data_IF_754951534197
#
_entry.id   IF_754951534197
#
_cell.length_a   1.000
_cell.length_b   1.000
_cell.length_c   1.000
_cell.angle_alpha   90.00
_cell.angle_beta   90.00
_cell.angle_gamma   90.00
#
_symmetry.space_group_name_H-M   'P 1'
#
loop_
_entity.id
_entity.type
_entity.pdbx_description
1 polymer ?
#
# COMPACT_ATOMS: atom_id res chain seq x y z
N UNK A 1 48.22 -8.43 -1.81
CA UNK A 1 46.75 -8.40 -1.13
C UNK A 1 46.93 -6.76 -0.88
N UNK A 2 46.55 -6.06 -0.90
CA UNK A 2 45.86 -4.49 -0.76
C UNK A 2 44.75 -4.62 0.22
N UNK A 3 45.10 -4.62 1.49
CA UNK A 3 43.61 -4.36 2.39
C UNK A 3 42.71 -3.21 2.04
N UNK A 4 41.72 -3.27 1.86
CA UNK A 4 40.96 -2.18 1.45
C UNK A 4 40.31 -1.91 2.63
N UNK A 5 40.78 -1.36 3.27
CA UNK A 5 40.09 -0.55 4.64
C UNK A 5 38.13 0.05 4.41
N UNK A 6 37.50 -0.81 4.21
CA UNK A 6 36.30 -0.69 4.10
C UNK A 6 35.91 0.60 4.86
N UNK A 7 35.58 1.99 4.26
CA UNK A 7 34.88 2.72 4.70
C UNK A 7 33.74 2.63 5.15
N UNK A 8 33.80 2.81 6.88
CA UNK A 8 32.44 2.84 7.56
C UNK A 8 31.68 3.87 7.76
N UNK A 9 31.50 4.72 6.66
CA UNK A 9 31.07 5.56 6.70
C UNK A 9 29.80 5.50 5.41
N UNK A 10 29.01 5.91 4.99
CA UNK A 10 28.12 5.65 3.83
C UNK A 10 28.40 6.79 3.13
N UNK A 11 28.79 6.46 1.53
CA UNK A 11 29.01 7.90 0.79
C UNK A 11 27.67 8.75 0.85
N UNK A 12 28.01 10.37 0.61
CA UNK A 12 27.01 11.06 0.18
C UNK A 12 26.79 11.07 -1.33
N UNK A 13 25.04 11.22 -1.66
CA UNK A 13 24.98 11.29 -2.74
C UNK A 13 25.39 12.79 -3.07
N UNK A 14 25.10 12.17 -4.86
CA UNK A 14 25.75 13.75 -5.34
C UNK A 14 24.87 14.87 -6.13
N UNK A 15 24.85 15.96 -6.25
CA UNK A 15 23.73 17.02 -5.99
C UNK A 15 23.01 17.49 -4.98
N UNK A 16 24.17 17.29 -3.59
CA UNK A 16 23.69 18.20 -2.58
C UNK A 16 23.65 19.69 -2.62
N UNK A 17 23.04 20.36 -2.35
CA UNK A 17 22.60 21.89 -2.37
C UNK A 17 22.03 22.40 -1.37
N UNK A 18 23.61 23.55 -0.88
CA UNK A 18 23.64 24.05 0.18
C UNK A 18 22.17 24.25 0.97
N UNK A 19 22.08 24.19 2.48
CA UNK A 19 21.14 24.28 3.20
C UNK A 19 19.71 23.73 3.18
N UNK A 20 19.50 23.27 1.49
CA UNK A 20 18.32 22.33 0.78
C UNK A 20 19.19 20.95 1.00
N UNK A 21 19.85 20.56 1.16
CA UNK A 21 20.48 18.89 0.72
C UNK A 21 19.81 18.63 -0.57
N UNK A 22 19.23 17.19 -0.26
CA UNK A 22 18.74 16.82 -1.49
C UNK A 22 17.26 17.12 -1.67
N UNK A 23 16.39 17.83 -1.36
CA UNK A 23 15.17 18.28 -0.80
C UNK A 23 14.49 18.81 -2.63
N UNK A 24 15.35 19.66 -3.64
CA UNK A 24 15.00 19.75 -4.67
C UNK A 24 15.05 18.41 -5.72
N UNK A 25 15.94 17.82 -5.74
CA UNK A 25 16.29 16.58 -6.66
C UNK A 25 14.92 15.61 -5.92
N UNK A 26 14.12 15.26 -4.80
CA UNK A 26 13.25 14.94 -4.60
C UNK A 26 12.26 15.13 -4.87
N UNK A 27 11.76 16.26 -4.62
CA UNK A 27 11.03 16.46 -4.71
C UNK A 27 10.34 17.22 -6.70
N UNK A 28 11.58 17.06 -7.67
CA UNK A 28 11.36 17.01 -8.97
C UNK A 28 10.79 15.69 -9.09
N UNK A 29 12.16 14.84 -9.06
CA UNK A 29 12.78 13.28 -10.01
C UNK A 29 12.43 12.37 -9.20
N UNK A 30 12.32 12.56 -7.34
CA UNK A 30 11.56 11.78 -6.92
C UNK A 30 11.72 10.16 -6.92
N UNK A 31 11.51 9.25 -7.22
CA UNK A 31 12.03 7.98 -8.12
C UNK A 31 13.37 7.83 -8.39
N UNK A 32 12.98 8.61 -9.45
CA UNK A 32 14.08 8.74 -10.53
C UNK A 32 15.56 9.19 -9.62
N UNK A 33 15.46 9.81 -9.15
CA UNK A 33 16.51 10.10 -8.13
C UNK A 33 17.42 9.11 -7.21
N UNK A 34 16.20 8.59 -6.74
CA UNK A 34 16.29 7.47 -5.73
C UNK A 34 17.01 6.00 -6.40
N UNK A 35 16.45 6.29 -7.43
CA UNK A 35 17.19 5.05 -8.91
C UNK A 35 18.98 5.19 -9.30
N UNK A 36 19.12 6.65 -9.47
CA UNK A 36 20.11 7.13 -10.17
C UNK A 36 21.57 7.32 -8.30
N UNK A 37 20.31 7.83 -7.21
CA UNK A 37 21.39 6.98 -6.09
C UNK A 37 22.31 5.27 -5.90
N UNK A 38 21.48 4.67 -6.64
CA UNK A 38 22.24 3.22 -6.44
C UNK A 38 23.34 2.62 -6.91
N UNK A 39 23.81 3.23 -7.81
CA UNK A 39 25.20 3.16 -7.80
C UNK A 39 25.98 3.41 -7.23
N UNK A 40 25.95 4.02 -6.07
CA UNK A 40 26.59 5.04 -5.62
C UNK A 40 27.07 4.20 -4.20
N UNK A 41 26.31 2.83 -4.06
CA UNK A 41 26.39 2.67 -2.86
C UNK A 41 25.53 1.26 -2.57
N UNK A 42 25.53 0.60 -1.72
CA UNK A 42 24.36 -0.70 -1.13
C UNK A 42 23.82 0.52 -0.03
N UNK A 43 24.21 1.28 1.38
CA UNK A 43 24.05 2.32 1.58
C UNK A 43 24.50 3.54 1.02
N UNK A 44 23.17 4.41 1.07
CA UNK A 44 24.41 5.94 0.54
C UNK A 44 23.32 6.60 1.26
N UNK A 45 24.00 7.85 2.07
CA UNK A 45 23.51 9.40 2.91
C UNK A 45 23.21 10.40 1.69
N UNK A 46 21.25 10.70 2.21
CA UNK A 46 20.93 11.90 1.18
C UNK A 46 20.72 12.77 2.93
N UNK A 47 20.50 14.43 2.09
CA UNK A 47 20.26 15.30 3.11
C UNK A 47 18.44 15.83 3.03
N UNK A 48 17.97 15.74 3.58
CA UNK A 48 16.53 16.69 3.74
C UNK A 48 16.95 18.37 4.05
N UNK A 49 16.77 19.10 3.56
CA UNK A 49 17.51 20.31 4.89
C UNK A 49 19.19 20.20 5.41
N UNK A 50 19.29 19.58 6.17
CA UNK A 50 20.80 19.40 6.84
C UNK A 50 20.67 18.21 7.90
N UNK A 51 19.01 17.52 7.60
CA UNK A 51 19.19 16.30 8.30
C UNK A 51 19.74 15.16 7.85
N UNK A 52 20.69 14.39 7.83
CA UNK A 52 21.09 13.00 6.90
C UNK A 52 20.13 12.18 7.04
N UNK A 53 19.73 11.14 6.12
CA UNK A 53 19.37 10.32 5.58
C UNK A 53 19.66 8.65 4.87
N UNK A 54 19.82 7.96 5.40
CA UNK A 54 20.50 6.66 4.34
C UNK A 54 19.64 5.78 4.24
N UNK A 55 20.17 5.90 2.21
CA UNK A 55 19.07 5.08 1.56
C UNK A 55 19.88 3.98 1.39
N UNK A 56 18.59 2.77 2.12
CA UNK A 56 19.04 1.57 1.73
C UNK A 56 18.72 1.11 0.03
N UNK A 57 19.85 0.67 -0.17
CA UNK A 57 19.93 0.68 -1.78
C UNK A 57 20.10 -1.05 -2.81
N UNK A 58 20.32 -1.88 -1.39
CA UNK A 58 20.71 -3.13 -1.96
C UNK A 58 19.26 -4.01 -0.76
N UNK A 59 19.01 -5.40 -1.63
CA UNK A 59 18.98 -6.27 -0.92
C UNK A 59 19.32 -6.94 0.60
N UNK A 60 20.13 -6.94 0.84
CA UNK A 60 20.27 -7.60 2.06
C UNK A 60 20.46 -6.14 2.81
N UNK A 61 20.90 -5.07 2.71
CA UNK A 61 20.71 -3.73 3.70
C UNK A 61 18.85 -3.61 3.77
N UNK A 62 18.20 -3.91 3.09
CA UNK A 62 16.83 -4.08 3.25
C UNK A 62 16.18 -5.24 4.37
N UNK A 63 16.92 -6.43 3.75
CA UNK A 63 16.46 -7.46 4.42
C UNK A 63 17.21 -7.38 6.12
N UNK A 64 18.30 -7.49 6.12
CA UNK A 64 18.80 -6.62 7.77
C UNK A 64 17.63 -5.89 8.35
N UNK A 65 17.71 -4.81 7.57
CA UNK A 65 16.99 -3.93 8.77
C UNK A 65 15.14 -4.18 9.08
N UNK A 66 14.98 -4.62 7.99
CA UNK A 66 13.64 -5.32 8.25
C UNK A 66 13.22 -6.86 8.17
N UNK A 67 13.93 -7.52 8.51
CA UNK A 67 13.71 -8.68 9.25
C UNK A 67 14.92 -8.97 10.27
N UNK A 68 16.27 -9.17 9.88
CA UNK A 68 17.59 -9.71 11.24
C UNK A 68 17.49 -9.27 12.11
N UNK A 69 17.72 -7.32 11.86
CA UNK A 69 17.31 -6.57 12.86
C UNK A 69 16.67 -5.79 13.37
N UNK A 70 15.51 -6.43 12.69
CA UNK A 70 14.11 -5.17 13.02
C UNK A 70 14.04 -4.67 14.48
N UNK A 71 14.17 -5.38 15.32
CA UNK A 71 13.68 -4.75 17.10
C UNK A 71 14.43 -3.44 17.04
N UNK A 72 16.19 -3.23 16.54
CA UNK A 72 16.67 -2.01 16.37
C UNK A 72 16.28 -0.81 15.87
N UNK A 73 15.16 -1.08 15.06
CA UNK A 73 14.52 0.10 14.08
C UNK A 73 13.00 0.71 14.66
N UNK A 74 13.21 1.62 14.83
CA UNK A 74 11.16 2.23 14.64
C UNK A 74 10.95 2.86 13.77
N UNK A 75 9.68 3.61 13.92
CA UNK A 75 9.34 3.87 12.51
C UNK A 75 9.82 5.17 11.19
N UNK A 76 10.24 5.67 12.27
CA UNK A 76 10.85 7.32 11.92
C UNK A 76 9.86 8.07 11.46
N UNK A 77 10.16 9.51 10.75
CA UNK A 77 10.05 10.47 10.69
C UNK A 77 8.26 10.35 10.02
N UNK A 78 8.64 9.67 8.28
CA UNK A 78 6.70 9.71 8.23
C UNK A 78 6.00 9.56 8.86
N UNK A 79 6.22 8.26 9.82
CA UNK A 79 5.00 7.81 10.84
C UNK A 79 4.70 8.90 11.74
N UNK A 80 5.58 9.52 12.45
CA UNK A 80 5.35 10.35 13.48
C UNK A 80 5.22 11.83 12.76
N UNK A 81 4.64 11.77 11.49
CA UNK A 81 4.60 12.91 11.08
C UNK A 81 2.70 12.31 10.97
N UNK A 82 2.55 11.46 10.72
CA UNK A 82 1.32 10.35 10.29
C UNK A 82 0.59 11.17 11.50
N UNK A 83 1.51 10.12 12.72
CA UNK A 83 0.47 9.80 14.22
C UNK A 83 -0.47 10.78 14.13
N UNK A 84 -0.34 12.56 14.66
CA UNK A 84 -1.72 13.29 14.57
C UNK A 84 -2.56 13.39 13.88
N UNK A 85 -2.77 12.61 12.44
CA UNK A 85 -3.63 12.74 11.92
C UNK A 85 -4.74 11.28 12.11
N UNK A 86 -3.64 9.88 12.29
CA UNK A 86 -4.51 8.88 12.20
C UNK A 86 -3.92 7.51 13.51
N UNK A 87 -3.85 8.62 14.70
CA UNK A 87 -3.47 8.17 16.05
C UNK A 87 -2.06 7.11 16.03
N UNK A 88 -2.42 6.33 17.26
CA UNK A 88 -1.06 5.14 17.09
C UNK A 88 -2.06 3.67 17.12
N UNK A 89 -2.25 3.57 15.97
CA UNK A 89 -2.76 2.80 15.20
C UNK A 89 -1.60 1.64 14.68
N UNK A 90 -1.81 0.20 14.37
CA UNK A 90 -0.68 -0.54 13.58
C UNK A 90 0.18 -0.03 12.66
N UNK A 91 -0.01 1.42 11.81
CA UNK A 91 0.86 1.76 11.01
C UNK A 91 1.75 2.85 11.59
N UNK A 92 1.54 3.57 12.42
CA UNK A 92 2.31 4.10 13.16
C UNK A 92 2.72 3.36 14.80
N UNK A 93 2.04 3.08 15.32
CA UNK A 93 2.92 2.43 16.65
C UNK A 93 4.09 1.73 16.36
N UNK A 94 4.90 2.21 18.11
CA UNK A 94 6.19 1.63 18.18
C UNK A 94 6.10 -0.14 18.64
N UNK A 95 7.05 -0.81 18.32
CA UNK A 95 7.81 -2.38 18.48
C UNK A 95 6.73 -2.91 19.24
N UNK A 96 6.58 -2.34 20.38
CA UNK A 96 5.86 -3.72 21.75
C UNK A 96 4.04 -3.01 21.45
N UNK A 97 3.36 -1.96 21.64
CA UNK A 97 2.46 -1.62 20.99
C UNK A 97 1.90 -2.26 20.10
N UNK A 98 2.65 -2.23 18.88
CA UNK A 98 2.57 -2.68 17.64
C UNK A 98 2.61 -4.18 17.44
N UNK A 99 3.25 -5.02 18.38
CA UNK A 99 3.04 -6.41 18.55
C UNK A 99 2.23 -7.02 19.03
N UNK A 100 1.37 -6.02 20.08
CA UNK A 100 -0.02 -6.22 21.25
C UNK A 100 -1.44 -6.34 19.72
N UNK A 101 -1.16 -4.78 19.42
CA UNK A 101 -1.90 -4.69 18.11
C UNK A 101 -2.18 -5.46 17.05
N UNK A 102 -1.00 -6.24 16.88
CA UNK A 102 -0.97 -7.22 15.41
C UNK A 102 -1.30 -8.30 15.74
N UNK A 103 -1.57 -8.99 17.22
CA UNK A 103 -1.59 -10.15 17.85
C UNK A 103 -3.03 -10.10 17.97
N UNK A 104 -3.88 -8.79 18.75
CA UNK A 104 -5.31 -8.52 18.09
C UNK A 104 -6.16 -8.68 16.95
N UNK A 105 -5.75 -7.97 15.84
CA UNK A 105 -5.75 -7.82 14.74
C UNK A 105 -5.67 -8.98 13.68
N UNK A 106 -4.96 -9.79 14.30
CA UNK A 106 -4.73 -10.67 13.01
C UNK A 106 -5.61 -12.31 13.13
N UNK A 107 -6.41 -12.22 13.65
CA UNK A 107 -7.78 -13.38 13.47
C UNK A 107 -8.56 -12.47 12.08
N UNK A 108 -8.64 -11.41 12.22
CA UNK A 108 -9.29 -10.60 10.81
C UNK A 108 -8.33 -10.69 9.60
N UNK A 109 -7.48 -11.15 9.63
CA UNK A 109 -6.88 -11.25 8.25
C UNK A 109 -6.02 -12.85 8.13
N UNK A 110 -7.06 -13.61 8.92
CA UNK A 110 -6.63 -15.08 8.45
C UNK A 110 -7.31 -15.38 7.39
N UNK A 111 -6.71 -16.55 6.93
CA UNK A 111 -7.13 -16.86 5.67
C UNK A 111 -8.56 -17.45 5.42
N UNK A 112 -9.11 -18.31 6.32
CA UNK A 112 -10.40 -18.66 6.77
C UNK A 112 -11.27 -17.48 7.00
N UNK A 113 -11.09 -16.45 8.05
CA UNK A 113 -11.59 -15.27 7.77
C UNK A 113 -11.82 -14.22 6.23
N UNK A 114 -10.85 -14.38 5.71
CA UNK A 114 -11.22 -13.51 4.26
C UNK A 114 -11.97 -14.27 3.24
N UNK A 115 -11.88 -15.76 3.18
CA UNK A 115 -12.41 -16.46 2.64
C UNK A 115 -14.09 -16.48 3.14
N UNK A 116 -14.33 -15.86 4.15
CA UNK A 116 -15.85 -15.68 4.70
C UNK A 116 -16.48 -14.78 3.72
N UNK A 117 -15.46 -13.57 3.81
CA UNK A 117 -15.61 -12.35 3.12
C UNK A 117 -15.92 -12.27 1.53
N UNK A 118 -15.09 -13.20 0.72
CA UNK A 118 -15.22 -13.33 -0.56
C UNK A 118 -16.59 -13.12 -1.30
N UNK A 119 -17.56 -13.30 -0.50
CA UNK A 119 -18.99 -13.75 -1.46
C UNK A 119 -19.04 -11.75 -0.90
N UNK A 120 -19.43 -11.22 0.01
CA UNK A 120 -19.95 -9.94 -0.40
C UNK A 120 -18.31 -8.77 -1.01
N UNK A 121 -17.02 -9.19 -0.80
CA UNK A 121 -16.78 -8.43 -1.89
C UNK A 121 -16.49 -8.81 -3.58
N UNK A 122 -17.13 -9.68 -4.12
CA UNK A 122 -17.54 -10.41 -5.26
C UNK A 122 -19.13 -9.55 -5.40
N UNK A 123 -20.31 -9.53 -4.55
CA UNK A 123 -21.25 -8.67 -5.08
C UNK A 123 -21.09 -7.36 -5.25
N UNK A 124 -20.06 -6.41 -4.16
CA UNK A 124 -19.81 -5.11 -4.68
C UNK A 124 -18.61 -5.07 -5.98
N UNK A 125 -18.29 -6.15 -6.28
CA UNK A 125 -17.34 -5.75 -7.47
C UNK A 125 -18.28 -6.18 -8.71
N UNK A 126 -19.32 -7.16 -8.78
CA UNK A 126 -20.27 -7.36 -9.65
C UNK A 126 -21.33 -6.09 -9.67
N UNK A 127 -21.77 -5.71 -8.67
CA UNK A 127 -22.78 -4.27 -9.02
C UNK A 127 -21.91 -3.56 -9.40
N UNK A 128 -20.69 -3.13 -9.26
CA UNK A 128 -19.89 -2.04 -9.62
C UNK A 128 -19.86 -2.14 -11.21
N UNK A 129 -19.64 -3.30 -11.78
CA UNK A 129 -19.80 -3.19 -13.30
C UNK A 129 -20.67 -3.65 -14.06
N UNK A 130 -21.62 -4.23 -13.05
CA UNK A 130 -23.16 -4.18 -13.85
C UNK A 130 -23.56 -3.14 -13.91
N UNK A 131 -23.42 -1.88 -13.70
CA UNK A 131 -23.60 -0.52 -13.29
C UNK A 131 -23.06 0.24 -14.96
N UNK A 132 -21.94 -0.65 -15.67
CA UNK A 132 -21.45 0.06 -16.95
C UNK A 132 -21.91 -0.42 -18.57
N UNK A 133 -21.98 0.73 -19.14
CA UNK A 133 -22.95 0.47 -20.53
C UNK A 133 -21.33 -0.05 -21.72
N UNK A 134 -21.68 -0.64 -22.51
CA UNK A 134 -20.78 -0.74 -24.12
C UNK A 134 -20.45 0.67 -24.79
N UNK A 135 -19.00 0.43 -24.80
CA UNK A 135 -18.65 1.78 -25.35
C UNK A 135 -19.00 3.15 -24.36
N UNK A 136 -19.26 2.77 -22.94
CA UNK A 136 -18.71 3.81 -22.29
C UNK A 136 -17.22 4.59 -21.59
N UNK A 137 -17.21 5.36 -21.77
CA UNK A 137 -15.61 5.69 -21.05
C UNK A 137 -15.94 5.82 -19.61
N UNK A 138 -15.24 5.05 -18.50
CA UNK A 138 -15.08 5.32 -17.35
C UNK A 138 -13.64 5.90 -16.93
N UNK A 139 -13.91 6.63 -15.96
CA UNK A 139 -12.45 7.06 -14.72
C UNK A 139 -12.07 5.93 -13.38
N UNK A 140 -11.72 5.18 -14.27
CA UNK A 140 -10.88 3.62 -13.56
C UNK A 140 -10.51 3.86 -12.39
N UNK A 141 -9.61 5.15 -12.31
CA UNK A 141 -9.15 5.31 -10.59
C UNK A 141 -9.83 5.52 -9.95
N UNK A 142 -11.20 6.49 -10.09
CA UNK A 142 -12.01 7.06 -9.80
C UNK A 142 -12.94 5.71 -8.85
N UNK A 143 -13.58 4.95 -9.98
CA UNK A 143 -14.46 3.89 -9.62
C UNK A 143 -13.61 2.98 -8.74
N UNK A 144 -12.49 2.41 -8.94
CA UNK A 144 -11.34 1.57 -8.09
C UNK A 144 -11.26 1.86 -6.92
N UNK A 145 -11.46 3.04 -6.58
CA UNK A 145 -11.05 3.69 -5.02
C UNK A 145 -12.49 3.52 -4.66
N UNK A 146 -13.22 3.82 -5.02
CA UNK A 146 -14.75 3.58 -4.39
C UNK A 146 -15.35 2.49 -4.20
N UNK A 147 -14.77 1.34 -4.91
CA UNK A 147 -15.25 -0.01 -4.70
C UNK A 147 -14.37 -0.46 -4.21
N UNK A 148 -13.26 -0.83 -3.42
CA UNK A 148 -12.04 -1.24 -2.87
C UNK A 148 -12.38 -0.58 -1.34
N UNK A 149 -12.56 0.82 -0.77
CA UNK A 149 -12.77 0.87 -0.30
C UNK A 149 -14.36 1.13 0.19
N UNK A 150 -15.22 0.63 -0.71
CA UNK A 150 -16.75 -0.11 0.14
C UNK A 150 -16.73 -1.09 0.81
N UNK A 151 -15.80 -1.90 -0.39
CA UNK A 151 -15.68 -3.51 0.07
C UNK A 151 -14.71 -3.69 1.75
N UNK A 152 -13.48 -2.61 1.54
CA UNK A 152 -13.16 -2.53 2.96
C UNK A 152 -14.02 -1.81 4.46
N UNK A 153 -15.10 -0.80 3.48
CA UNK A 153 -15.53 -0.74 4.64
C UNK A 153 -16.64 -1.89 5.13
N UNK A 154 -17.15 -2.64 4.25
CA UNK A 154 -18.00 -3.92 4.31
C UNK A 154 -17.66 -4.90 5.03
N UNK A 155 -16.61 -5.08 5.07
CA UNK A 155 -15.53 -5.51 5.97
C UNK A 155 -15.57 -5.51 7.67
N UNK A 156 -15.14 -4.43 7.58
CA UNK A 156 -14.83 -3.73 9.03
C UNK A 156 -16.21 -3.26 9.63
N UNK A 157 -16.77 -3.16 9.05
CA UNK A 157 -18.14 -3.18 9.75
C UNK A 157 -19.29 -3.78 8.91
N UNK A 158 -19.74 -4.85 9.60
CA UNK A 158 -20.59 -5.57 9.51
C UNK A 158 -22.38 -4.68 9.49
N UNK A 159 -22.66 -4.96 7.93
CA UNK A 159 -23.98 -4.48 7.74
C UNK A 159 -25.57 -4.54 7.50
N UNK A 160 -26.06 -5.69 8.69
CA UNK A 160 -26.54 -6.86 8.35
C UNK A 160 -27.63 -5.27 8.86
N UNK A 161 -27.81 -4.53 8.52
CA UNK A 161 -29.16 -3.80 8.39
C UNK A 161 -29.54 -3.55 7.11
N UNK A 162 -30.84 -3.62 6.83
CA UNK A 162 -31.62 -3.82 5.33
C UNK A 162 -31.01 -1.97 4.62
N UNK A 163 -30.66 -1.02 5.32
CA UNK A 163 -30.01 -0.03 4.64
C UNK A 163 -28.60 -0.03 4.57
N UNK A 164 -28.27 -0.94 4.59
CA UNK A 164 -26.44 -1.14 5.00
C UNK A 164 -25.71 -0.81 3.60
N UNK A 165 -26.11 -1.54 2.74
CA UNK A 165 -25.64 -1.05 1.61
C UNK A 165 -25.72 -0.01 1.00
N UNK A 166 -26.35 0.95 1.35
CA UNK A 166 -26.21 2.68 0.88
C UNK A 166 -25.56 3.54 1.88
N UNK A 167 -25.37 2.87 2.93
CA UNK A 167 -24.73 3.02 4.31
C UNK A 167 -23.16 3.04 4.14
N UNK A 168 -22.84 2.03 3.53
CA UNK A 168 -21.91 1.65 3.30
C UNK A 168 -21.37 2.39 2.31
N UNK A 169 -21.74 2.43 0.84
CA UNK A 169 -21.26 3.30 -0.12
C UNK A 169 -20.98 4.47 -0.10
N UNK A 170 -22.38 5.44 0.96
CA UNK A 170 -22.00 6.75 1.23
C UNK A 170 -20.38 6.75 2.45
N UNK A 171 -20.16 6.04 3.15
CA UNK A 171 -19.36 5.80 4.09
C UNK A 171 -18.11 5.30 3.37
N UNK A 172 -17.81 4.86 2.21
CA UNK A 172 -17.05 4.56 1.37
C UNK A 172 -16.63 5.85 0.75
N UNK A 173 -17.18 6.37 0.46
CA UNK A 173 -17.00 7.99 -0.89
C UNK A 173 -16.42 8.58 0.57
N UNK A 174 -16.85 9.00 1.50
CA UNK A 174 -16.22 10.17 2.23
C UNK A 174 -15.07 9.73 2.92
N UNK A 175 -14.64 8.37 3.30
CA UNK A 175 -13.40 8.34 3.68
C UNK A 175 -12.68 8.12 2.42
N UNK A 176 -12.78 7.79 1.09
CA UNK A 176 -12.07 7.77 -0.46
C UNK A 176 -11.54 9.35 -0.37
N UNK A 177 -12.16 10.15 -0.13
CA UNK A 177 -12.13 11.54 0.13
C UNK A 177 -11.07 12.51 1.09
N UNK A 178 -11.47 11.77 2.15
CA UNK A 178 -10.86 12.52 3.26
C UNK A 178 -9.07 11.89 3.12
N UNK A 179 -9.09 10.50 2.89
CA UNK A 179 -7.78 10.01 2.99
C UNK A 179 -7.07 10.63 1.93
N UNK A 180 -7.28 11.38 0.84
CA UNK A 180 -6.27 11.50 -0.23
C UNK A 180 -6.03 13.06 0.27
N UNK A 181 -6.73 13.47 1.01
CA UNK A 181 -6.86 14.52 1.68
C UNK A 181 -5.45 14.69 2.70
N UNK A 182 -5.60 13.66 3.79
CA UNK A 182 -4.70 13.42 4.81
C UNK A 182 -3.20 13.15 4.42
N UNK A 183 -3.19 11.96 3.62
CA UNK A 183 -2.08 11.29 2.76
C UNK A 183 -1.52 12.74 2.56
N UNK A 184 -1.82 13.48 1.59
CA UNK A 184 -1.11 14.33 0.96
C UNK A 184 -0.58 15.63 2.05
N UNK A 185 -1.16 15.63 3.46
CA UNK A 185 -0.88 16.20 4.32
C UNK A 185 0.51 15.87 5.25
N UNK A 186 0.54 14.41 5.35
CA UNK A 186 1.05 13.85 5.73
C UNK A 186 2.63 13.68 4.74
N UNK A 187 2.94 13.73 3.46
CA UNK A 187 3.69 13.79 2.47
C UNK A 187 4.45 15.01 2.93
N UNK A 188 3.73 16.50 2.75
CA UNK A 188 3.96 17.74 3.18
C UNK A 188 4.56 17.84 4.54
N UNK A 189 4.17 17.15 5.27
CA UNK A 189 4.61 17.10 6.81
C UNK A 189 6.11 16.79 6.62
N UNK A 190 6.22 16.03 6.05
CA UNK A 190 7.41 14.62 5.77
C UNK A 190 8.95 15.50 5.03
N UNK A 191 8.57 16.04 3.73
CA UNK A 191 9.17 16.43 3.35
C UNK A 191 9.96 18.07 3.39
N UNK A 192 8.90 18.93 4.21
CA UNK A 192 9.02 20.23 4.60
C UNK A 192 9.50 20.64 6.05
N UNK A 193 10.23 21.66 6.68
CA UNK A 193 10.04 21.82 7.69
C UNK A 193 9.32 22.32 8.62
N UNK A 194 8.68 22.08 9.83
CA UNK A 194 7.41 22.37 10.45
C UNK A 194 6.70 23.91 10.11
N UNK A 195 7.63 24.77 10.52
CA UNK A 195 7.01 26.33 10.05
C UNK A 195 6.32 26.41 8.52
N UNK A 196 6.90 25.56 7.32
CA UNK A 196 6.18 25.37 6.34
C UNK A 196 5.50 24.58 6.26
N UNK A 197 5.25 23.51 6.43
CA UNK A 197 4.22 22.19 6.78
C UNK A 197 3.27 22.58 7.21
N UNK A 198 3.08 23.30 8.28
CA UNK A 198 1.83 24.48 8.75
C UNK A 198 1.37 25.66 7.99
N UNK A 199 2.12 25.94 7.27
CA UNK A 199 1.55 26.66 6.55
C UNK A 199 -0.29 26.64 5.55
N UNK A 200 -1.01 27.39 6.12
CA UNK A 200 -2.29 27.68 5.91
C UNK A 200 -2.18 27.67 3.81
N UNK A 201 -1.18 27.98 3.01
CA UNK A 201 -1.12 28.43 1.78
C UNK A 201 -0.64 26.79 1.32
N UNK A 202 -0.01 25.98 2.34
CA UNK A 202 0.02 24.65 1.33
C UNK A 202 -1.23 23.46 2.18
N UNK A 203 -2.45 23.88 2.44
CA UNK A 203 -3.19 23.39 2.91
C UNK A 203 -3.35 22.87 4.37
N UNK A 204 -2.03 23.37 5.26
CA UNK A 204 -2.84 22.18 6.99
C UNK A 204 -4.16 22.90 7.19
N UNK A 205 -5.12 24.00 7.29
CA UNK A 205 -6.34 23.60 7.74
C UNK A 205 -6.90 22.16 6.89
N UNK A 206 -7.20 22.32 5.56
CA UNK A 206 -7.47 21.78 4.91
C UNK A 206 -7.49 20.09 5.04
N UNK A 207 -6.29 19.69 5.87
CA UNK A 207 -5.62 18.15 6.34
C UNK A 207 -5.97 18.29 7.35
N UNK A 208 -6.14 19.07 8.45
CA UNK A 208 -6.79 18.87 9.75
C UNK A 208 -8.39 18.60 9.67
N UNK A 209 -8.73 19.36 8.98
CA UNK A 209 -10.49 19.16 8.92
C UNK A 209 -10.59 17.94 8.77
N UNK A 210 -9.87 17.36 7.31
CA UNK A 210 -9.82 16.14 6.88
C UNK A 210 -9.56 14.97 8.03
N UNK A 211 -8.27 15.14 8.62
CA UNK A 211 -8.37 13.78 9.65
C UNK A 211 -9.26 14.18 10.56
N UNK A 212 -10.04 15.16 11.26
CA UNK A 212 -11.13 15.38 12.20
C UNK A 212 -12.10 14.22 11.49
N UNK A 213 -12.56 15.06 10.50
CA UNK A 213 -13.89 14.14 9.60
C UNK A 213 -13.66 12.97 9.73
N UNK A 214 -12.44 12.28 9.56
CA UNK A 214 -12.20 10.57 9.49
C UNK A 214 -12.04 10.18 10.71
N UNK A 215 -11.76 10.92 11.89
CA UNK A 215 -11.97 10.30 13.30
C UNK A 215 -13.30 10.56 13.47
N UNK A 216 -13.96 11.28 13.77
CA UNK A 216 -15.83 11.40 13.65
C UNK A 216 -16.17 10.18 13.20
N UNK A 217 -15.99 9.74 11.96
CA UNK A 217 -16.48 8.28 11.67
C UNK A 217 -15.95 7.12 11.97
N UNK A 218 -14.81 6.74 12.20
CA UNK A 218 -14.30 5.81 13.09
C UNK A 218 -14.75 6.07 14.26
N UNK A 219 -14.92 7.31 15.42
CA UNK A 219 -15.75 7.14 16.51
C UNK A 219 -16.90 6.93 16.74
N UNK A 220 -17.82 7.24 15.69
CA UNK A 220 -19.61 6.81 15.80
C UNK A 220 -19.44 5.42 15.04
N UNK A 221 -18.78 4.73 14.36
CA UNK A 221 -18.03 3.08 13.78
C UNK A 221 -18.32 2.68 15.18
N UNK A 222 -16.88 2.89 16.22
CA UNK A 222 -16.62 2.26 16.87
C UNK A 222 -18.04 2.87 18.21
N UNK A 223 -18.32 3.84 18.37
CA UNK A 223 -19.71 3.71 19.54
C UNK A 223 -20.95 2.94 19.04
N UNK A 224 -21.14 2.72 18.04
CA UNK A 224 -22.01 1.99 17.39
C UNK A 224 -21.89 0.17 18.16
N UNK A 225 -20.82 -0.37 17.53
CA UNK A 225 -20.27 -1.78 17.65
C UNK A 225 -20.18 -1.72 19.26
N UNK A 226 -19.56 -0.53 20.41
CA UNK A 226 -20.04 -0.83 21.58
C UNK A 226 -21.60 -1.06 22.26
N UNK A 227 -22.38 -0.13 21.20
CA UNK A 227 -23.93 -0.36 22.15
C UNK A 227 -24.42 -1.52 21.42
N UNK A 228 -23.78 -2.50 20.35
CA UNK A 228 -24.15 -3.93 19.73
C UNK A 228 -23.53 -4.95 20.05
N UNK A 229 -23.42 -5.54 21.47
CA UNK A 229 -22.69 -6.43 21.70
C UNK A 229 -22.66 -7.80 21.11
N UNK A 230 -23.60 -8.23 19.93
CA UNK A 230 -23.48 -8.82 19.33
C UNK A 230 -22.31 -9.37 18.50
N UNK A 231 -21.85 -10.46 18.43
CA UNK A 231 -20.64 -10.76 18.01
C UNK A 231 -20.73 -11.38 16.79
N UNK A 232 -20.26 -10.15 15.44
CA UNK A 232 -21.04 -10.35 14.08
C UNK A 232 -19.62 -10.82 13.40
N UNK A 233 -18.57 -11.26 14.40
CA UNK A 233 -17.46 -11.90 13.50
C UNK A 233 -16.06 -10.77 12.75
N UNK A 234 -17.33 -9.45 12.78
CA UNK A 234 -16.57 -8.22 12.19
C UNK A 234 -14.94 -7.94 12.71
N UNK A 235 -13.94 -7.13 12.19
CA UNK A 235 -13.07 -6.56 12.39
C UNK A 235 -13.33 -5.88 14.00
N UNK A 236 -14.59 -4.84 14.22
CA UNK A 236 -14.89 -4.53 15.39
C UNK A 236 -15.19 -5.04 16.65
N UNK A 237 -15.61 -6.29 16.50
CA UNK A 237 -16.00 -7.60 17.22
C UNK A 237 -15.04 -8.40 17.70
N UNK A 238 -13.52 -8.22 16.80
CA UNK A 238 -12.34 -9.10 16.86
C UNK A 238 -11.36 -7.97 17.55
N UNK A 239 -11.53 -6.75 17.77
CA UNK A 239 -10.66 -5.61 18.49
C UNK A 239 -11.37 -5.89 19.88
N UNK A 240 -12.75 -5.95 20.17
CA UNK A 240 -13.75 -5.83 21.59
C UNK A 240 -13.28 -7.11 22.25
N UNK A 241 -12.58 -7.88 21.30
CA UNK A 241 -12.91 -9.32 21.93
C UNK A 241 -11.63 -9.24 22.78
N UNK A 242 -11.54 -9.69 24.21
CA UNK A 242 -10.04 -10.47 24.96
C UNK A 242 -9.76 -11.19 24.46
N UNK A 243 -7.72 -10.76 24.69
CA UNK A 243 -7.03 -12.33 23.79
C UNK A 243 -6.23 -12.02 25.76
N UNK A 244 -5.21 -13.34 25.16
CA UNK A 244 -4.56 -13.95 26.22
C UNK A 244 -3.34 -12.80 27.24
N UNK A 245 -2.97 -12.02 26.15
CA UNK A 245 -2.38 -10.98 26.47
C UNK A 245 -3.10 -9.29 26.66
N UNK A 246 -4.70 -9.49 26.48
CA UNK A 246 -4.95 -8.18 27.20
C UNK A 246 -6.54 -8.67 27.22
N UNK A 247 -7.33 -9.57 27.74
CA UNK A 247 -8.78 -9.43 28.25
C UNK A 247 -9.72 -8.65 28.27
N UNK A 248 -9.12 -7.51 28.89
CA UNK A 248 -10.17 -6.59 28.07
C UNK A 248 -10.62 -5.93 26.75
N UNK A 249 -9.36 -6.72 25.81
CA UNK A 249 -9.86 -6.22 24.37
C UNK A 249 -9.10 -4.53 24.00
N UNK A 250 -9.36 -3.95 22.77
CA UNK A 250 -9.12 -2.85 22.67
C UNK A 250 -10.13 -1.33 23.49
N UNK A 251 -9.22 -0.22 23.90
CA UNK A 251 -9.90 1.04 24.22
C UNK A 251 -10.82 1.19 23.48
N UNK A 252 -11.47 1.97 23.19
CA UNK A 252 -12.58 3.13 22.17
C UNK A 252 -11.43 3.89 21.10
N UNK A 253 -10.62 4.37 21.89
CA UNK A 253 -8.92 4.94 21.49
C UNK A 253 -8.45 4.35 20.28
N UNK A 254 -8.28 3.38 21.01
CA UNK A 254 -7.06 2.46 20.42
C UNK A 254 -7.79 1.60 19.30
N UNK A 255 -9.40 1.03 18.73
CA UNK A 255 -9.97 0.59 17.57
C UNK A 255 -10.24 1.85 17.52
N UNK A 256 -10.56 3.10 17.36
CA UNK A 256 -10.43 4.27 16.03
C UNK A 256 -9.59 4.02 15.60
N UNK A 257 -7.94 4.22 16.38
CA UNK A 257 -6.59 4.42 15.73
C UNK A 257 -6.58 3.33 15.16
N UNK A 258 -6.98 2.37 15.02
CA UNK A 258 -6.71 0.59 14.03
C UNK A 258 -7.43 1.19 12.82
N UNK A 259 -8.93 1.50 13.16
CA UNK A 259 -9.78 1.90 11.86
C UNK A 259 -9.45 2.84 10.71
N UNK A 260 -8.60 4.00 11.36
CA UNK A 260 -7.86 4.68 10.55
C UNK A 260 -6.79 4.38 10.24
N UNK A 261 -5.60 3.05 10.69
CA UNK A 261 -4.94 3.01 9.82
C UNK A 261 -4.99 1.88 9.12
N UNK A 262 -5.88 0.79 9.55
CA UNK A 262 -6.81 0.62 8.03
C UNK A 262 -6.97 0.30 7.02
N UNK A 263 -8.18 1.88 6.85
CA UNK A 263 -8.55 2.17 6.10
C UNK A 263 -7.77 3.29 4.88
N UNK A 264 -6.86 3.94 5.52
CA UNK A 264 -5.34 4.60 4.74
C UNK A 264 -4.48 3.41 4.43
N UNK A 265 -4.43 2.51 5.03
CA UNK A 265 -3.48 1.37 4.26
C UNK A 265 -3.63 0.94 3.46
N UNK A 266 -5.34 -0.11 3.56
CA UNK A 266 -6.32 -0.56 2.48
C UNK A 266 -6.98 -0.10 1.16
N UNK A 267 -7.62 1.33 1.31
CA UNK A 267 -8.32 1.76 0.16
C UNK A 267 -7.57 2.00 -0.58
N UNK A 268 -6.23 3.06 -0.63
CA UNK A 268 -5.53 3.72 -1.38
C UNK A 268 -4.66 3.06 -2.13
N UNK A 269 -4.18 1.54 -1.80
CA UNK A 269 -3.09 0.92 -2.13
C UNK A 269 -3.44 -0.24 -2.87
N UNK A 270 -3.89 -0.85 -2.60
CA UNK A 270 -4.84 -1.79 -3.11
C UNK A 270 -5.72 -1.56 -4.51
N UNK A 271 -6.33 -0.09 -4.64
CA UNK A 271 -6.80 0.90 -5.65
C UNK A 271 -6.03 1.25 -6.89
N UNK A 272 -5.06 1.65 -6.27
CA UNK A 272 -3.75 2.31 -6.89
C UNK A 272 -3.43 1.20 -7.74
N UNK A 273 -2.87 -0.11 -7.04
CA UNK A 273 -2.29 -1.35 -7.71
C UNK A 273 -3.56 -2.08 -9.11
N UNK A 274 -4.97 -1.74 -8.02
CA UNK A 274 -5.71 -2.14 -9.34
C UNK A 274 -5.70 -1.51 -10.91
N UNK A 275 -5.43 -0.23 -10.43
CA UNK A 275 -5.34 1.27 -11.39
C UNK A 275 -4.45 0.87 -12.68
N UNK A 276 -3.13 0.22 -12.27
CA UNK A 276 -2.31 0.21 -12.95
C UNK A 276 -1.88 -1.60 -13.22
N UNK A 277 -3.00 -2.29 -12.64
CA UNK A 277 -3.48 -3.89 -13.46
C UNK A 277 -4.20 -3.56 -14.62
N UNK A 278 -5.05 -2.25 -14.28
CA UNK A 278 -6.30 -2.19 -15.68
C UNK A 278 -5.29 -1.36 -16.57
N UNK A 279 -4.34 -0.42 -16.32
CA UNK A 279 -3.09 -0.15 -17.30
C UNK A 279 -2.80 -0.77 -18.34
N UNK A 280 -2.04 -1.83 -17.43
CA UNK A 280 -1.25 -3.63 -17.90
C UNK A 280 -2.27 -3.86 -19.01
N UNK A 281 -3.34 -4.25 -18.94
CA UNK A 281 -4.46 -5.31 -19.14
C UNK A 281 -4.91 -4.85 -20.65
N UNK A 282 -4.89 -3.60 -20.52
CA UNK A 282 -5.83 -2.52 -21.45
C UNK A 282 -4.56 -2.04 -22.85
N UNK A 283 -3.60 -2.44 -22.57
CA UNK A 283 -2.61 -2.24 -23.24
C UNK A 283 -2.00 -3.49 -23.74
N UNK A 284 -2.06 -4.82 -23.34
CA UNK A 284 -2.28 -5.98 -23.80
C UNK A 284 -3.65 -7.13 -23.91
N UNK A 285 -3.81 -6.64 -25.20
CA UNK A 285 -4.98 -7.72 -25.33
C UNK A 285 -5.12 -9.07 -24.94
N UNK A 286 -3.59 -9.70 -25.48
CA UNK A 286 -3.11 -10.99 -25.12
C UNK A 286 -3.12 -11.38 -23.72
N UNK A 287 -2.54 -10.86 -23.03
CA UNK A 287 -2.91 -10.74 -21.19
C UNK A 287 -4.19 -10.82 -20.62
N UNK A 288 -5.15 -10.14 -21.22
CA UNK A 288 -6.42 -9.67 -20.90
C UNK A 288 -7.25 -11.11 -21.57
N UNK A 289 -6.75 -11.86 -22.21
CA UNK A 289 -7.54 -12.87 -23.04
C UNK A 289 -7.31 -14.46 -21.91
N UNK A 290 -6.23 -13.78 -21.65
CA UNK A 290 -4.94 -15.40 -20.93
C UNK A 290 -5.98 -14.90 -19.23
N UNK A 291 -5.66 -13.49 -18.74
CA UNK A 291 -6.90 -13.95 -17.68
C UNK A 291 -8.46 -14.06 -17.73
N UNK A 292 -8.99 -13.64 -19.24
CA UNK A 292 -10.52 -14.18 -19.27
C UNK A 292 -10.49 -15.59 -19.44
N UNK A 293 -9.92 -16.57 -19.92
CA UNK A 293 -9.31 -17.88 -19.85
C UNK A 293 -9.43 -18.55 -19.02
N UNK A 294 -8.80 -17.91 -18.15
CA UNK A 294 -8.95 -18.47 -16.28
C UNK A 294 -9.64 -18.38 -15.72
N UNK A 295 -10.62 -17.12 -15.57
CA UNK A 295 -11.62 -16.65 -15.15
C UNK A 295 -12.85 -17.47 -15.78
N UNK A 296 -13.17 -17.70 -16.85
CA UNK A 296 -13.59 -18.63 -17.27
C UNK A 296 -13.72 -20.23 -17.13
N UNK A 297 -12.56 -20.49 -16.81
CA UNK A 297 -12.31 -21.79 -16.35
C UNK A 297 -12.90 -22.28 -15.33
N UNK A 298 -12.59 -21.29 -14.46
CA UNK A 298 -13.51 -21.59 -12.82
C UNK A 298 -14.98 -21.66 -12.55
N UNK A 299 -14.93 -22.42 -11.57
CA UNK A 299 -16.18 -23.13 -12.03
C UNK A 299 -17.11 -22.40 -11.18
N UNK A 300 -18.73 -22.07 -11.59
CA UNK A 300 -19.64 -21.18 -10.98
C UNK A 300 -19.64 -21.73 -9.11
N UNK A 301 -19.42 -20.41 -8.40
CA UNK A 301 -19.26 -20.04 -7.14
C UNK A 301 -17.86 -20.68 -6.39
N UNK A 302 -16.93 -20.84 -7.30
CA UNK A 302 -15.12 -21.05 -6.67
C UNK A 302 -14.67 -19.68 -6.43
N UNK A 303 -13.93 -19.87 -4.81
CA UNK A 303 -13.79 -18.11 -4.32
C UNK A 303 -12.50 -18.12 -4.92
N UNK A 304 -11.74 -16.62 -6.33
CA UNK A 304 -10.83 -16.34 -6.44
C UNK A 304 -10.04 -16.58 -5.29
N UNK A 305 -8.62 -17.19 -6.04
CA UNK A 305 -7.07 -16.94 -5.41
C UNK A 305 -5.91 -17.50 -5.98
N UNK A 306 -5.17 -17.62 -5.44
CA UNK A 306 -3.52 -17.86 -6.10
C UNK A 306 -3.97 -19.40 -6.66
N UNK A 307 -4.52 -20.30 -5.83
CA UNK A 307 -4.49 -21.70 -6.54
C UNK A 307 -5.34 -22.00 -8.05
N UNK A 308 -6.37 -21.02 -7.62
CA UNK A 308 -7.06 -21.03 -8.63
C UNK A 308 -7.09 -20.05 -9.92
N UNK A 309 -6.80 -19.22 -9.84
CA UNK A 309 -6.14 -18.25 -11.03
C UNK A 309 -4.47 -17.74 -10.76
N UNK A 310 -3.94 -18.78 -11.03
CA UNK A 310 -2.13 -18.82 -11.25
C UNK A 310 -1.70 -17.84 -11.74
N UNK A 311 -2.13 -17.32 -13.33
CA UNK A 311 -1.92 -16.79 -14.34
C UNK A 311 -2.03 -15.50 -13.68
N UNK A 312 -3.57 -14.93 -12.90
CA UNK A 312 -3.68 -14.00 -12.66
C UNK A 312 -3.11 -13.48 -11.36
N UNK A 313 -2.72 -14.11 -10.76
CA UNK A 313 -1.65 -13.81 -9.31
C UNK A 313 -0.38 -13.61 -9.77
N UNK A 314 0.53 -13.72 -11.16
CA UNK A 314 1.80 -14.27 -10.87
C UNK A 314 1.20 -12.49 -12.01
N UNK A 315 0.18 -12.08 -12.36
CA UNK A 315 0.18 -10.82 -13.34
C UNK A 315 0.28 -9.91 -12.35
N UNK A 316 -0.96 -10.18 -11.26
CA UNK A 316 -0.51 -9.67 -9.94
C UNK A 316 0.60 -8.91 -9.01
N UNK A 317 1.11 -10.00 -9.30
CA UNK A 317 2.71 -9.82 -8.94
C UNK A 317 3.88 -8.95 -9.28
N UNK A 318 3.37 -8.81 -10.92
CA UNK A 318 4.53 -8.48 -11.86
C UNK A 318 3.81 -6.76 -11.85
N UNK A 319 2.85 -6.65 -11.87
CA UNK A 319 2.20 -5.13 -11.25
C UNK A 319 3.07 -4.65 -9.90
N UNK A 320 2.95 -5.80 -9.08
CA UNK A 320 3.56 -5.31 -7.58
C UNK A 320 5.06 -4.52 -7.73
N UNK A 321 5.43 -5.78 -8.65
CA UNK A 321 7.41 -5.31 -8.89
C UNK A 321 7.16 -4.23 -9.52
N UNK A 322 6.78 -3.70 -10.46
CA UNK A 322 6.68 -2.87 -12.25
C UNK A 322 6.29 -1.37 -11.32
N UNK A 323 4.47 -1.28 -10.80
CA UNK A 323 4.17 -0.29 -10.11
C UNK A 323 3.80 -0.14 -8.72
N UNK A 324 5.05 -0.39 -8.10
CA UNK A 324 4.80 -0.30 -6.56
C UNK A 324 4.25 0.82 -5.93
N UNK A 325 3.06 0.78 -5.26
CA UNK A 325 2.35 2.39 -5.01
C UNK A 325 3.41 3.21 -4.00
N UNK A 326 4.05 2.12 -3.11
CA UNK A 326 4.82 2.53 -1.89
C UNK A 326 6.24 2.72 -2.67
N UNK A 327 6.46 4.00 -2.81
CA UNK A 327 7.67 4.31 -3.36
C UNK A 327 8.81 4.80 -2.52
N UNK A 328 8.43 5.02 -1.30
CA UNK A 328 9.15 5.46 -0.02
C UNK A 328 8.74 5.42 1.49
N UNK A 329 9.75 4.00 1.94
CA UNK A 329 9.07 4.24 3.29
C UNK A 329 10.29 4.39 4.28
N UNK A 330 9.96 4.64 5.82
CA UNK A 330 11.19 5.11 6.72
C UNK A 330 11.07 4.13 8.03
N UNK A 331 12.39 4.37 8.53
CA UNK A 331 12.54 3.46 9.56
C UNK A 331 13.56 4.62 10.25
N UNK A 332 14.23 4.53 11.77
CA UNK A 332 14.78 4.89 12.40
C UNK A 332 15.46 4.12 13.54
N UNK A 333 16.95 4.22 13.70
CA UNK A 333 17.68 3.56 14.42
C UNK A 333 16.97 4.02 15.78
N UNK A 334 17.31 2.91 16.48
CA UNK A 334 16.31 3.11 18.02
C UNK A 334 18.22 3.32 19.12
N UNK A 335 19.16 2.46 18.54
CA UNK A 335 20.61 2.33 19.55
C UNK A 335 21.51 2.66 18.10
N UNK A 336 23.09 2.83 18.19
CA UNK A 336 23.80 2.35 17.49
C UNK A 336 23.85 1.41 17.03
N UNK A 337 23.45 0.90 14.91
CA UNK A 337 23.82 -0.07 14.45
C UNK A 337 24.73 -0.29 13.64
N UNK A 338 25.36 -1.32 13.14
CA UNK A 338 25.51 -1.84 11.87
C UNK A 338 25.07 -2.35 11.07
N UNK A 339 24.77 -2.19 9.39
CA UNK A 339 24.37 -2.23 8.60
C UNK A 339 25.20 -2.64 7.72
N UNK A 340 25.05 -3.61 6.81
CA UNK A 340 26.26 -4.11 5.71
C UNK A 340 27.62 -3.25 6.04
N UNK A 341 28.00 -3.75 6.90
CA UNK A 341 29.39 -2.20 6.99
C UNK A 341 29.42 -1.03 7.23
N UNK A 342 27.99 -0.69 7.02
CA UNK A 342 27.91 1.06 7.45
C UNK A 342 27.49 1.15 8.87
N UNK A 343 28.54 1.92 9.67
CA UNK A 343 27.54 2.70 11.18
C UNK A 343 26.60 3.39 11.48
N UNK A 344 25.24 3.56 12.04
CA UNK A 344 24.37 3.90 12.14
C UNK A 344 24.10 4.53 13.11
N UNK A 345 24.49 6.05 13.64
CA UNK A 345 24.20 6.25 14.76
C UNK A 345 22.91 6.17 15.53
N UNK A 346 22.44 6.24 16.34
CA UNK A 346 21.09 6.34 17.47
C UNK A 346 20.59 7.20 16.44
N UNK A 347 19.20 7.39 16.25
CA UNK A 347 18.38 8.43 16.01
C UNK A 347 18.30 8.40 13.94
N UNK A 348 19.25 7.48 13.54
CA UNK A 348 19.38 7.79 12.13
C UNK A 348 18.69 7.19 11.26
N UNK A 349 17.96 8.13 10.55
CA UNK A 349 16.86 8.32 9.56
C UNK A 349 16.57 7.25 8.57
N UNK A 350 16.10 5.95 7.99
CA UNK A 350 16.36 5.53 6.68
C UNK A 350 15.36 5.34 5.60
N UNK A 351 15.61 5.49 4.74
CA UNK A 351 14.57 5.08 3.43
C UNK A 351 15.23 3.75 2.96
N UNK A 352 13.95 2.93 2.54
CA UNK A 352 14.27 2.03 1.44
C UNK A 352 12.71 2.33 0.44
N UNK A 353 13.11 1.92 -0.43
CA UNK A 353 12.16 2.07 -1.73
C UNK A 353 11.81 0.84 -2.29
N UNK A 354 10.96 -0.29 -1.92
CA UNK A 354 10.74 -1.54 -3.54
C UNK A 354 10.18 -1.12 -4.28
N UNK A 355 10.04 -0.12 -5.02
CA UNK A 355 9.68 0.03 -6.06
C UNK A 355 11.36 0.15 -6.71
N UNK A 356 12.15 1.11 -6.50
CA UNK A 356 13.61 0.97 -7.07
C UNK A 356 14.16 -0.38 -7.01
N UNK A 357 14.10 -1.16 -5.64
CA UNK A 357 14.54 -2.52 -5.28
C UNK A 357 14.33 -3.45 -6.56
N UNK A 358 12.81 -3.29 -7.11
CA UNK A 358 11.85 -4.22 -7.96
C UNK A 358 12.17 -4.00 -9.15
N UNK A 359 13.21 -2.79 -9.51
CA UNK A 359 13.59 -2.50 -11.17
C UNK A 359 14.92 -2.06 -10.79
N UNK A 360 15.75 -3.08 -10.38
CA UNK A 360 17.20 -3.49 -10.33
C UNK A 360 17.19 -4.27 -11.51
N UNK A 361 18.56 -3.88 -12.74
CA UNK A 361 18.75 -4.64 -13.43
C UNK A 361 19.58 -5.85 -13.11
N UNK A 362 20.19 -5.81 -11.97
CA UNK A 362 21.35 -6.87 -10.74
C UNK A 362 20.26 -8.35 -10.95
N UNK A 363 19.00 -7.88 -10.27
CA UNK A 363 18.15 -8.82 -10.05
C UNK A 363 17.06 -8.84 -11.27
N UNK A 364 16.48 -8.49 -11.79
CA UNK A 364 15.01 -8.26 -12.89
C UNK A 364 15.99 -7.82 -14.40
N UNK A 365 16.15 -9.36 -14.92
CA UNK A 365 16.43 -8.73 -16.08
C UNK A 365 15.46 -8.30 -17.34
N UNK A 366 15.30 -7.09 -18.03
CA UNK A 366 14.87 -5.87 -18.37
C UNK A 366 13.63 -5.49 -17.41
N UNK A 367 13.89 -4.77 -16.32
CA UNK A 367 13.79 -4.44 -15.34
C UNK A 367 11.80 -3.46 -15.93
N UNK A 368 12.11 -2.62 -16.74
CA UNK A 368 10.78 -2.16 -17.25
C UNK A 368 10.11 -2.86 -18.27
N UNK A 369 10.27 -3.90 -18.56
CA UNK A 369 9.43 -4.49 -19.12
C UNK A 369 8.28 -5.18 -18.26
N UNK A 370 7.07 -5.15 -18.42
CA UNK A 370 6.23 -6.16 -17.87
C UNK A 370 6.11 -7.43 -18.69
N UNK A 371 5.92 -8.37 -17.52
CA UNK A 371 6.52 -9.70 -18.24
C UNK A 371 5.73 -11.08 -16.98
N UNK A 372 4.59 -11.21 -17.09
CA UNK A 372 4.19 -11.89 -15.75
C UNK A 372 4.61 -13.12 -15.21
N UNK A 373 5.25 -13.96 -16.79
CA UNK A 373 5.63 -15.07 -16.98
C UNK A 373 7.50 -15.16 -16.32
N UNK A 374 7.43 -14.31 -15.70
CA UNK A 374 9.46 -14.07 -15.15
C UNK A 374 9.36 -14.43 -13.80
N UNK A 375 7.85 -14.94 -13.23
CA UNK A 375 7.74 -15.47 -12.14
C UNK A 375 7.93 -17.12 -12.12
N UNK A 376 7.32 -17.99 -13.34
CA UNK A 376 7.66 -19.04 -13.50
C UNK A 376 9.14 -18.89 -13.98
N UNK A 377 10.30 -17.84 -14.90
CA UNK A 377 11.13 -18.22 -14.93
C UNK A 377 11.89 -18.11 -13.73
N UNK A 378 11.98 -17.50 -13.27
CA UNK A 378 12.44 -17.25 -11.68
C UNK A 378 11.88 -17.11 -10.81
N UNK A 379 10.96 -18.15 -9.87
CA UNK A 379 10.51 -17.88 -8.34
C UNK A 379 11.34 -16.95 -7.59
N UNK A 380 10.25 -16.19 -6.78
CA UNK A 380 10.32 -15.52 -5.68
C UNK A 380 11.67 -15.83 -4.62
N UNK A 381 11.61 -17.37 -4.62
CA UNK A 381 12.53 -18.00 -3.19
C UNK A 381 13.89 -17.89 -4.45
N UNK A 382 13.67 -17.79 -5.36
CA UNK A 382 15.52 -17.57 -6.58
C UNK A 382 16.19 -16.47 -6.63
N UNK A 383 15.10 -15.60 -5.63
CA UNK A 383 15.67 -14.29 -5.78
C UNK A 383 16.27 -14.02 -4.60
N UNK A 384 17.70 -12.87 -4.43
CA UNK A 384 18.10 -12.62 -3.07
C UNK A 384 17.15 -12.24 -1.53
N UNK A 385 17.44 -12.69 -0.67
CA UNK A 385 16.75 -11.89 0.03
C UNK A 385 15.92 -10.69 0.26
N UNK A 386 15.18 -9.65 0.03
CA UNK A 386 14.74 -8.32 0.52
C UNK A 386 14.54 -7.83 -1.28
N UNK A 387 14.81 -8.69 -2.77
CA UNK A 387 15.14 -8.09 -3.72
C UNK A 387 13.52 -8.06 -3.95
N UNK A 388 12.65 -8.51 -3.61
CA UNK A 388 11.13 -8.67 -3.32
C UNK A 388 9.93 -8.56 -2.27
N UNK A 389 9.76 -7.02 -2.09
CA UNK A 389 9.75 -6.79 -0.79
C UNK A 389 7.93 -5.67 -0.95
N UNK A 390 6.87 -6.35 -2.03
CA UNK A 390 5.97 -5.50 -1.47
C UNK A 390 4.98 -5.45 -0.69
N UNK A 391 4.73 -6.09 0.13
CA UNK A 391 4.86 -6.27 1.47
C UNK A 391 5.32 -5.65 2.44
N UNK A 392 6.13 -5.12 2.17
CA UNK A 392 7.46 -5.37 3.31
C UNK A 392 7.89 -7.04 3.80
N UNK A 393 8.96 -6.75 5.25
CA UNK A 393 9.20 -8.13 5.86
C UNK A 393 9.32 -7.62 6.87
N UNK A 394 9.30 -9.28 7.73
CA UNK A 394 9.78 -9.30 9.37
C UNK A 394 7.80 -8.80 9.93
N UNK A 395 8.52 -8.38 11.56
CA UNK A 395 7.29 -8.14 12.07
C UNK A 395 6.46 -7.21 11.75
N UNK A 396 6.84 -6.20 10.76
CA UNK A 396 6.21 -4.99 10.04
C UNK A 396 6.24 -5.52 8.77
N UNK A 397 6.01 -6.63 8.22
CA UNK A 397 5.32 -7.05 7.08
C UNK A 397 3.67 -6.89 6.90
N UNK A 398 2.78 -6.05 6.15
CA UNK A 398 1.30 -5.87 5.62
C UNK A 398 0.62 -6.96 6.59
N UNK A 399 0.08 -6.52 7.39
CA UNK A 399 -1.13 -7.74 7.78
C UNK A 399 -2.57 -8.07 7.07
N UNK A 400 -2.47 -7.12 5.75
CA UNK A 400 -3.32 -7.10 5.13
C UNK A 400 -3.09 -7.93 3.71
N UNK A 401 -1.45 -8.39 3.36
CA UNK A 401 -1.12 -8.95 2.01
C UNK A 401 -1.74 -10.01 1.27
N UNK A 402 -2.25 -10.84 2.36
CA UNK A 402 -3.24 -11.75 1.63
C UNK A 402 -4.84 -10.78 0.72
N UNK A 403 -5.44 -10.37 2.11
CA UNK A 403 -6.63 -9.41 1.67
C UNK A 403 -6.80 -9.10 0.68
N UNK A 404 -5.59 -7.83 0.36
CA UNK A 404 -5.40 -7.39 -0.62
C UNK A 404 -5.27 -7.73 -1.50
N UNK A 405 -4.39 -8.93 -1.99
CA UNK A 405 -4.46 -10.02 -2.76
C UNK A 405 -5.58 -10.56 -3.20
N UNK A 406 -6.29 -11.11 -2.25
CA UNK A 406 -7.54 -11.86 -2.60
C UNK A 406 -8.87 -10.78 -3.48
N UNK A 407 -8.83 -9.35 -2.49
CA UNK A 407 -9.59 -8.19 -2.98
C UNK A 407 -8.90 -7.95 -4.79
N UNK A 408 -8.37 -7.51 -5.14
CA UNK A 408 -7.06 -7.63 -6.22
C UNK A 408 -8.02 -8.80 -7.37
N UNK A 409 -7.82 -10.17 -6.81
CA UNK A 409 -8.14 -10.72 -7.73
C UNK A 409 -9.86 -11.12 -7.79
N UNK A 410 -10.60 -10.81 -6.89
CA UNK A 410 -12.08 -10.37 -6.79
C UNK A 410 -12.52 -9.64 -8.39
N UNK A 411 -11.79 -8.09 -8.15
CA UNK A 411 -12.02 -7.08 -9.14
C UNK A 411 -11.54 -7.19 -10.27
N UNK A 412 -10.57 -8.01 -10.83
CA UNK A 412 -9.91 -8.18 -11.56
C UNK A 412 -11.04 -9.14 -12.82
N UNK A 413 -11.25 -10.19 -11.34
CA UNK A 413 -12.18 -11.38 -12.40
C UNK A 413 -13.82 -10.52 -12.49
N UNK A 414 -14.21 -9.92 -12.08
CA UNK A 414 -15.37 -8.91 -12.35
C UNK A 414 -15.08 -8.51 -13.73
N UNK A 415 -14.34 -7.50 -13.60
CA UNK A 415 -14.06 -6.43 -14.79
C UNK A 415 -13.75 -7.89 -16.18
N UNK A 416 -13.24 -8.53 -15.89
CA UNK A 416 -12.10 -8.72 -17.05
C UNK A 416 -13.22 -10.13 -17.57
N UNK A 417 -14.52 -10.84 -16.57
CA UNK A 417 -15.58 -11.92 -16.96
C UNK A 417 -16.59 -11.18 -17.85
N UNK A 418 -16.75 -10.22 -18.01
CA UNK A 418 -17.93 -8.95 -18.55
C UNK A 418 -17.30 -8.00 -19.66
N UNK A 419 -16.09 -7.26 -19.67
CA UNK A 419 -15.99 -6.57 -19.98
C UNK A 419 -14.13 -6.06 -20.46
N UNK A 420 -13.68 -5.64 -21.63
CA UNK A 420 -12.47 -5.55 -22.06
C UNK A 420 -12.51 -3.86 -22.22
N UNK A 421 -11.29 -3.88 -20.99
CA UNK A 421 -11.18 -2.47 -20.79
C UNK A 421 -10.35 -1.92 -21.82
N UNK A 422 -10.52 -0.97 -22.48
CA UNK A 422 -9.13 -0.14 -23.56
C UNK A 422 -8.90 0.91 -23.32
N UNK A 423 -7.76 1.68 -23.17
CA UNK A 423 -7.54 3.11 -23.31
C UNK A 423 -7.74 4.05 -24.39
N UNK A 424 -8.47 5.00 -23.74
CA UNK A 424 -8.91 6.19 -24.27
C UNK A 424 -7.80 6.80 -25.55
N UNK A 425 -7.89 6.61 -26.86
CA UNK A 425 -7.00 7.39 -27.79
C UNK A 425 -6.73 9.16 -27.15
N UNK A 426 -5.42 9.18 -27.40
CA UNK A 426 -4.92 10.55 -27.24
C UNK A 426 -4.86 10.59 -25.74
N UNK A 427 -4.93 9.70 -24.90
CA UNK A 427 -4.71 9.83 -23.63
C UNK A 427 -3.47 9.10 -23.04
N UNK A 428 -2.45 10.01 -22.72
CA UNK A 428 -1.72 9.80 -21.93
C UNK A 428 -1.44 9.28 -20.36
N UNK A 429 -1.72 8.14 -20.01
CA UNK A 429 -1.03 7.90 -18.72
C UNK A 429 0.19 8.08 -18.05
N UNK A 430 0.04 8.73 -17.19
CA UNK A 430 1.54 8.93 -16.02
C UNK A 430 1.52 8.46 -15.14
N UNK A 431 2.83 7.81 -14.69
CA UNK A 431 2.52 8.22 -13.21
C UNK A 431 3.25 9.52 -12.56
N UNK A 432 2.02 9.48 -11.71
CA UNK A 432 2.24 10.76 -10.33
C UNK A 432 2.44 10.34 -9.37
N UNK A 433 3.49 10.72 -8.74
CA UNK A 433 3.97 10.40 -7.43
C UNK A 433 3.48 11.24 -6.19
N UNK A 434 2.93 11.07 -5.45
CA UNK A 434 2.25 11.70 -4.24
C UNK A 434 2.53 10.87 -2.49
N UNK A 435 1.87 10.80 -2.30
CA UNK A 435 2.27 9.71 -0.87
C UNK A 435 2.27 8.17 -1.79
N UNK A 436 1.52 8.21 -2.40
CA UNK A 436 1.99 6.55 -3.48
C UNK A 436 2.07 7.26 -4.96
N UNK A 437 2.57 6.25 -5.63
CA UNK A 437 2.59 6.65 -7.54
C UNK A 437 1.93 5.66 -8.33
N UNK A 438 0.67 6.33 -8.18
CA UNK A 438 -0.49 6.01 -9.25
C UNK A 438 -0.46 6.76 -10.55
N UNK A 439 -1.70 6.03 -11.72
CA UNK A 439 -2.03 7.09 -12.53
C UNK A 439 -2.36 8.39 -12.13
N UNK A 440 -1.68 9.45 -13.26
CA UNK A 440 -2.63 11.31 -13.23
C UNK A 440 -4.10 10.88 -13.71
N UNK A 441 -4.70 10.41 -14.30
CA UNK A 441 -5.56 9.61 -14.83
C UNK A 441 -6.05 8.50 -15.80
N UNK A 442 -7.23 7.54 -14.80
CA UNK A 442 -7.49 5.92 -15.89
C UNK A 442 -8.40 6.13 -16.60
N UNK A 443 -8.40 6.88 -17.44
CA UNK A 443 -10.55 6.53 -18.78
C UNK A 443 -9.62 5.51 -19.38
N UNK A 444 -10.73 4.78 -19.07
CA UNK A 444 -11.26 3.29 -20.16
C UNK A 444 -12.03 3.39 -21.06
N UNK A 445 -12.57 3.18 -21.81
CA UNK A 445 -13.63 2.50 -22.54
C UNK A 445 -13.89 1.42 -21.98
N UNK A 446 -14.80 0.76 -22.21
CA UNK A 446 -15.31 -0.90 -21.80
C UNK A 446 -15.95 -1.18 -23.16
N UNK A 447 -16.21 -2.76 -23.46
CA UNK A 447 -16.32 -2.93 -24.61
C UNK A 447 -16.79 -4.40 -24.03
N UNK A 448 -17.78 -4.89 -24.29
CA UNK A 448 -18.38 -6.46 -24.24
C UNK A 448 -17.13 -7.49 -24.96
N UNK A 449 -17.11 -8.91 -24.61
CA UNK A 449 -15.91 -9.50 -25.12
C UNK A 449 -17.36 -10.04 -26.43
N UNK A 450 -16.64 -10.10 -27.34
CA UNK A 450 -17.08 -10.82 -28.85
C UNK A 450 -17.36 -11.65 -28.49
N UNK A 451 -19.28 -12.09 -28.89
CA UNK A 451 -20.19 -13.03 -28.73
C UNK A 451 -20.51 -13.30 -27.31
N UNK A 452 -20.95 -12.37 -26.31
CA UNK A 452 -21.30 -12.38 -25.24
C UNK A 452 -22.80 -11.10 -25.26
#
# INVERSE_FOLDING_TARGET
MRSISASTAAPVARGRVPLLGHLPQLAVKRVEFLQSIRAQGGIVRIFLGNRPVFVLNSPEAVHEVLLTQSRKFGKGLLFDVARPFIGNGIITSEYDVHLRQRRALQPAFRRDTIAGGVATMTGIAEEQVSSWRPGEVIAMDVVLRRTVTAMLVATLFSTERPDGARAVAELGERVAEHLNTVMRGVLVGTLLPAPLASSPALGHRRYLAAATALRELADTAVRQARQDPADRGDLLSIMFAGTPGNPRGMTDVEARDELLSLLMAGAETTATTLAWALHEIGRRPELTARIKAECDALPAGAPPGAATLPFTERFLREVLRLHQPSWLLMRRALEPVRVCGVDLPQGAELIYSALTMHRDPAHYPDPLRFHPDRWLDRPEKDLPPGAYVPFALGNRRCIGDHFAMTEMLVVLRAVVSRWRPRPVAGRRVRPVAHALIRPNALPMRVSPWPGD
#
